data_IF_838812598525
#
_entry.id   IF_838812598525
#
_cell.length_a   1.000
_cell.length_b   1.000
_cell.length_c   1.000
_cell.angle_alpha   90.00
_cell.angle_beta   90.00
_cell.angle_gamma   90.00
#
_symmetry.space_group_name_H-M   'P 1'
#
loop_
_entity.id
_entity.type
_entity.pdbx_description
1 polymer ?
#
# COMPACT_ATOMS: atom_id res chain seq x y z
N UNK A 1 -8.42 3.61 -8.12
CA UNK A 1 -8.87 3.46 -6.96
C UNK A 1 -7.82 2.39 -6.61
N UNK A 2 -7.42 2.80 -4.71
CA UNK A 2 -7.05 2.00 -3.79
C UNK A 2 -7.28 1.45 -3.38
N UNK A 3 -7.23 0.07 -2.81
CA UNK A 3 -7.77 -1.06 -1.97
C UNK A 3 -6.69 -1.39 -0.58
N UNK A 4 -7.07 -1.70 0.16
CA UNK A 4 -6.11 -2.83 1.04
C UNK A 4 -6.57 -4.23 1.43
N UNK A 5 -5.56 -4.39 1.67
CA UNK A 5 -5.34 -6.73 1.97
C UNK A 5 -5.81 -6.47 3.13
N UNK A 6 -6.90 -7.95 3.26
CA UNK A 6 -7.38 -8.18 4.26
C UNK A 6 -6.54 -7.95 5.83
N UNK A 7 -5.26 -7.91 5.94
CA UNK A 7 -4.35 -8.07 6.79
C UNK A 7 -3.64 -6.53 6.93
N UNK A 8 -4.42 -5.71 5.97
CA UNK A 8 -4.21 -4.06 6.05
C UNK A 8 -2.63 -3.95 5.45
N UNK A 9 -1.83 -5.06 5.03
CA UNK A 9 -0.64 -4.93 5.36
C UNK A 9 0.22 -4.99 3.63
N UNK A 10 -0.65 -4.31 2.70
CA UNK A 10 -0.67 -4.25 1.66
C UNK A 10 -1.68 -3.36 0.62
N UNK A 11 -1.34 -2.01 -0.02
CA UNK A 11 -2.06 -1.14 -0.53
C UNK A 11 -2.02 -1.19 -1.96
N UNK A 12 -3.31 -1.53 -2.59
CA UNK A 12 -3.29 -1.84 -3.80
C UNK A 12 -3.74 -0.94 -5.20
N UNK A 13 -2.94 -0.29 -6.03
CA UNK A 13 -3.44 0.28 -6.97
C UNK A 13 -4.16 -0.27 -8.10
N UNK A 14 -5.47 -0.23 -8.44
CA UNK A 14 -6.37 -0.85 -9.55
C UNK A 14 -6.45 -0.45 -10.53
N UNK A 15 -6.32 0.87 -10.26
CA UNK A 15 -5.78 1.31 -11.77
C UNK A 15 -4.35 1.35 -12.59
N UNK A 16 -3.78 0.49 -12.06
CA UNK A 16 -2.51 0.23 -12.47
C UNK A 16 -2.56 -1.75 -12.54
N UNK A 17 -3.73 -2.22 -12.08
CA UNK A 17 -4.03 -3.51 -11.83
C UNK A 17 -4.15 -4.20 -13.26
N UNK A 18 -3.31 -4.64 -13.97
CA UNK A 18 -3.45 -5.58 -15.00
C UNK A 18 -4.59 -6.48 -14.90
N UNK A 19 -5.04 -6.82 -14.50
CA UNK A 19 -5.98 -8.06 -14.30
C UNK A 19 -6.46 -8.95 -13.20
N UNK A 20 -7.81 -8.58 -12.43
CA UNK A 20 -8.48 -8.89 -11.13
C UNK A 20 -8.88 -10.86 -11.89
N UNK A 21 -8.22 -11.87 -11.49
CA UNK A 21 -8.70 -13.00 -12.04
C UNK A 21 -9.20 -14.34 -10.78
N UNK A 22 -10.02 -14.91 -10.55
CA UNK A 22 -10.83 -15.50 -9.56
C UNK A 22 -10.00 -17.16 -10.13
N UNK A 23 -9.39 -17.75 -9.32
CA UNK A 23 -8.19 -18.73 -9.65
C UNK A 23 -9.21 -20.13 -8.67
N UNK A 24 -9.55 -21.17 -8.85
CA UNK A 24 -10.32 -22.37 -8.17
C UNK A 24 -9.58 -22.81 -7.12
N UNK A 25 -8.27 -22.94 -7.51
CA UNK A 25 -7.17 -23.41 -6.70
C UNK A 25 -5.91 -22.46 -6.22
N UNK A 26 -5.93 -21.43 -6.23
CA UNK A 26 -4.89 -20.26 -5.71
C UNK A 26 -5.71 -19.42 -4.93
N UNK A 27 -5.44 -18.99 -3.47
CA UNK A 27 -5.84 -18.01 -2.56
C UNK A 27 -5.16 -16.76 -2.84
N UNK A 28 -4.90 -16.43 -4.00
CA UNK A 28 -4.19 -15.00 -4.36
C UNK A 28 -4.22 -14.29 -5.60
N UNK A 29 -3.97 -13.13 -5.55
CA UNK A 29 -3.50 -12.35 -6.82
C UNK A 29 -1.89 -12.05 -6.53
N UNK A 30 -1.57 -12.40 -7.88
CA UNK A 30 0.11 -12.20 -7.94
C UNK A 30 0.42 -10.96 -9.21
N UNK A 31 0.46 -9.56 -8.02
CA UNK A 31 0.56 -9.19 -9.15
C UNK A 31 2.10 -8.00 -9.18
N UNK A 32 2.64 -8.23 -10.23
CA UNK A 32 3.55 -7.96 -10.76
C UNK A 32 5.00 -7.80 -10.51
N UNK A 33 6.51 -8.52 -9.84
CA UNK A 33 7.36 -8.80 -10.58
C UNK A 33 8.36 -7.77 -9.88
N UNK A 34 7.82 -6.31 -9.87
CA UNK A 34 9.09 -6.08 -8.84
C UNK A 34 8.75 -5.00 -7.80
N UNK A 35 9.42 -5.35 -6.65
CA UNK A 35 9.79 -4.53 -5.66
C UNK A 35 10.27 -3.62 -5.02
N UNK A 36 10.25 -3.11 -5.56
CA UNK A 36 11.42 -1.82 -5.22
C UNK A 36 11.12 -1.06 -3.86
N UNK A 37 11.38 -1.10 -3.09
CA UNK A 37 11.02 -0.40 -1.44
C UNK A 37 11.76 0.78 -1.87
N UNK A 38 10.27 1.44 -1.36
CA UNK A 38 10.21 2.81 -2.09
C UNK A 38 10.05 3.70 -0.45
N UNK A 39 10.50 2.94 0.82
CA UNK A 39 10.58 3.46 2.16
C UNK A 39 10.95 2.74 3.22
N UNK A 40 11.69 2.90 4.55
CA UNK A 40 12.05 1.85 5.04
C UNK A 40 11.79 2.78 6.39
N UNK A 41 11.29 1.72 7.23
CA UNK A 41 10.47 2.27 8.66
C UNK A 41 11.41 0.86 9.66
N UNK A 42 11.37 1.86 10.97
CA UNK A 42 12.05 0.70 12.06
C UNK A 42 11.02 -0.40 12.50
N UNK A 43 10.08 0.08 12.33
CA UNK A 43 8.85 -0.40 13.27
C UNK A 43 7.58 -1.05 11.92
N UNK A 44 6.83 -2.21 12.34
CA UNK A 44 5.51 -2.57 11.26
C UNK A 44 4.73 -1.75 11.58
N UNK A 45 4.67 -1.31 13.01
CA UNK A 45 3.60 -0.13 13.48
C UNK A 45 3.33 0.96 12.55
N UNK A 46 4.82 1.48 12.19
CA UNK A 46 5.38 2.93 11.73
C UNK A 46 4.78 2.40 9.97
N UNK A 47 5.27 1.90 9.54
CA UNK A 47 4.56 1.11 8.26
C UNK A 47 3.68 1.19 7.74
N UNK A 48 2.96 0.26 8.71
CA UNK A 48 1.24 0.10 8.68
C UNK A 48 0.31 1.86 8.74
N UNK A 49 0.70 2.67 9.58
CA UNK A 49 0.76 4.03 9.81
C UNK A 49 0.66 4.64 8.68
N UNK A 50 1.85 4.63 7.69
CA UNK A 50 2.61 5.17 6.46
C UNK A 50 1.54 5.04 5.39
N UNK A 51 0.99 3.77 5.06
CA UNK A 51 0.06 3.28 4.37
C UNK A 51 -1.60 3.83 4.62
N UNK A 52 -1.89 4.15 6.05
CA UNK A 52 -2.79 4.99 6.56
C UNK A 52 -2.89 6.13 5.95
N UNK A 53 -1.79 6.69 6.27
CA UNK A 53 -1.92 8.00 5.75
C UNK A 53 -1.93 8.54 4.16
N UNK A 54 -1.09 7.35 3.43
CA UNK A 54 -1.35 7.59 1.59
C UNK A 54 -2.59 7.42 1.16
N UNK A 55 -3.61 6.28 1.83
CA UNK A 55 -4.78 5.92 1.96
C UNK A 55 -5.73 7.23 1.65
N UNK A 56 -5.14 8.19 3.15
CA UNK A 56 -5.88 9.15 3.92
C UNK A 56 -6.06 10.35 2.64
N UNK A 57 -4.54 10.38 1.89
CA UNK A 57 -4.06 11.14 1.17
C UNK A 57 -4.74 11.31 -0.09
N UNK A 58 -4.63 9.95 -0.68
CA UNK A 58 -5.52 9.41 -1.89
C UNK A 58 -7.38 9.48 -1.81
N UNK A 59 -7.78 9.41 -0.89
CA UNK A 59 -9.55 9.82 -0.32
C UNK A 59 -9.31 11.21 -0.49
N UNK A 60 -8.60 12.44 0.03
CA UNK A 60 -8.67 13.74 0.28
C UNK A 60 -8.66 14.21 -0.73
N UNK A 61 -7.96 13.75 -2.49
CA UNK A 61 -7.43 13.82 -3.64
C UNK A 61 -5.88 15.05 -3.60
N UNK A 62 -4.93 14.85 -2.16
CA UNK A 62 -3.80 14.62 -2.47
C UNK A 62 -3.05 14.17 -3.59
N UNK A 63 -2.31 15.07 -4.09
CA UNK A 63 -1.52 14.60 -5.77
C UNK A 63 -0.46 14.51 -5.27
N UNK A 64 0.15 15.43 -4.37
CA UNK A 64 1.66 15.46 -4.20
C UNK A 64 2.19 14.95 -2.42
N UNK A 65 1.47 13.99 -2.16
CA UNK A 65 1.53 13.61 -0.67
C UNK A 65 3.21 12.83 -1.08
N UNK A 66 3.89 13.16 -0.01
CA UNK A 66 5.11 12.48 0.25
C UNK A 66 5.25 12.11 1.29
N UNK A 67 5.97 10.55 0.92
CA UNK A 67 6.39 9.50 2.48
C UNK A 67 6.88 10.18 3.27
N UNK A 68 6.71 10.16 4.99
CA UNK A 68 7.64 10.96 5.89
C UNK A 68 8.84 9.83 6.23
N UNK A 69 9.58 10.55 6.59
CA UNK A 69 10.91 9.67 7.15
C UNK A 69 10.78 9.03 8.52
N UNK A 70 11.20 8.12 8.75
CA UNK A 70 10.85 7.33 9.83
C UNK A 70 10.68 7.92 11.45
N UNK A 71 11.51 8.91 11.35
CA UNK A 71 12.00 9.87 12.96
C UNK A 71 10.76 10.23 12.94
N UNK A 72 9.59 10.91 11.68
CA UNK A 72 8.55 11.47 11.33
C UNK A 72 6.97 10.77 11.78
N UNK A 73 7.00 9.62 11.90
CA UNK A 73 6.09 8.79 12.49
C UNK A 73 5.97 8.62 12.96
N UNK A 74 5.08 8.74 14.58
CA UNK A 74 4.75 8.89 15.67
C UNK A 74 3.62 7.69 15.64
N UNK A 75 3.73 6.49 16.52
CA UNK A 75 2.94 5.72 16.49
C UNK A 75 1.95 5.60 17.43
#
# INVERSE_FOLDING_TARGET
MLIRSQDKSRLISLNNTRELRFWECAQGFNITDCVCPIGHYSTREKAMKVLDMIQEAYINGHIDYQMPEDGSVEV
#
